data_IF_244502871841
#
_entry.id   IF_244502871841
#
_cell.length_a   1.000
_cell.length_b   1.000
_cell.length_c   1.000
_cell.angle_alpha   90.00
_cell.angle_beta   90.00
_cell.angle_gamma   90.00
#
_symmetry.space_group_name_H-M   'P 1'
#
loop_
_entity.id
_entity.type
_entity.pdbx_description
1 polymer ?
#
# COMPACT_ATOMS: atom_id res chain seq x y z
N UNK A 1 2.13 -1.69 -2.39
CA UNK A 1 3.30 -2.01 -1.71
C UNK A 1 4.49 -1.17 -1.88
N UNK A 2 5.35 -1.82 -0.89
CA UNK A 2 6.30 -0.81 -0.36
C UNK A 2 7.68 -2.02 -0.08
N UNK A 3 8.72 -1.25 0.47
CA UNK A 3 10.03 -1.92 0.98
C UNK A 3 9.50 -3.07 1.75
N UNK A 4 8.54 -3.01 2.77
CA UNK A 4 8.22 -3.85 4.12
C UNK A 4 7.59 -4.90 3.13
N UNK A 5 6.87 -5.04 2.18
CA UNK A 5 6.31 -6.22 1.71
C UNK A 5 7.37 -7.10 0.73
N UNK A 6 8.51 -6.05 0.34
CA UNK A 6 9.77 -7.02 0.19
C UNK A 6 10.10 -7.71 0.71
N UNK A 7 10.90 -6.88 1.85
CA UNK A 7 11.74 -7.43 2.97
C UNK A 7 10.79 -8.66 3.44
N UNK A 8 9.64 -8.43 3.45
CA UNK A 8 8.40 -10.07 4.05
C UNK A 8 7.96 -11.24 3.70
N UNK A 9 8.81 -10.64 1.98
CA UNK A 9 8.10 -11.48 1.02
C UNK A 9 6.69 -11.92 0.88
N UNK A 10 5.91 -10.78 1.26
CA UNK A 10 4.55 -10.55 1.05
C UNK A 10 3.91 -11.31 0.11
N UNK A 11 4.01 -10.85 -1.33
CA UNK A 11 3.70 -10.52 -2.31
C UNK A 11 2.79 -11.70 -2.57
N UNK A 12 3.23 -13.07 -2.34
CA UNK A 12 2.25 -14.33 -2.35
C UNK A 12 0.43 -14.11 -1.54
N UNK A 13 1.05 -13.30 -0.40
CA UNK A 13 -0.01 -13.18 0.15
C UNK A 13 -0.55 -12.03 0.04
N UNK A 14 -0.18 -11.08 -0.50
CA UNK A 14 -1.14 -9.70 -1.13
C UNK A 14 -1.90 -10.42 -2.27
N UNK A 15 -1.44 -11.29 -3.03
CA UNK A 15 -2.27 -11.47 -4.28
C UNK A 15 -2.93 -12.62 -3.80
N UNK A 16 -3.01 -12.97 -2.86
CA UNK A 16 -4.12 -14.23 -2.30
C UNK A 16 -5.56 -13.55 -1.59
N UNK A 17 -4.48 -12.29 -0.69
CA UNK A 17 -5.82 -11.54 -0.88
C UNK A 17 -7.03 -10.80 -1.92
N UNK A 18 -6.10 -10.11 -2.59
CA UNK A 18 -6.44 -9.57 -3.65
C UNK A 18 -7.46 -10.88 -4.63
N UNK A 19 -7.52 -11.98 -4.94
CA UNK A 19 -8.00 -12.59 -5.69
C UNK A 19 -9.18 -12.85 -4.60
N UNK A 20 -9.34 -13.05 -3.31
CA UNK A 20 -10.40 -13.47 -2.46
C UNK A 20 -11.62 -12.27 -2.58
N UNK A 21 -10.79 -11.12 -3.01
CA UNK A 21 -12.21 -9.73 -2.37
C UNK A 21 -12.26 -9.75 -4.04
N UNK A 22 -11.71 -10.35 -5.11
CA UNK A 22 -12.22 -10.28 -6.41
C UNK A 22 -13.41 -11.22 -6.43
N UNK A 23 -13.04 -12.34 -5.67
CA UNK A 23 -14.27 -13.48 -6.16
C UNK A 23 -15.36 -12.77 -5.57
N UNK A 24 -15.15 -11.98 -4.38
CA UNK A 24 -16.37 -11.32 -3.84
C UNK A 24 -17.23 -10.04 -4.85
N UNK A 25 -16.30 -9.39 -5.97
CA UNK A 25 -16.81 -8.80 -6.43
C UNK A 25 -16.28 -7.10 -6.44
N UNK A 26 -15.31 -7.07 -5.89
CA UNK A 26 -14.63 -6.13 -5.36
C UNK A 26 -13.42 -5.89 -6.42
N UNK A 27 -13.40 -4.66 -6.80
CA UNK A 27 -12.37 -4.25 -7.97
C UNK A 27 -11.37 -3.41 -7.24
N UNK A 28 -9.87 -4.44 -7.09
CA UNK A 28 -9.07 -4.52 -6.66
C UNK A 28 -7.93 -4.24 -7.29
N UNK A 29 -6.76 -3.01 -6.87
CA UNK A 29 -6.04 -2.31 -8.08
C UNK A 29 -4.59 -2.40 -7.31
N UNK A 30 -3.78 -2.67 -7.78
CA UNK A 30 -2.33 -2.43 -7.52
C UNK A 30 -1.96 -0.81 -7.38
N UNK A 31 -1.33 -0.05 -6.42
CA UNK A 31 -0.89 1.30 -7.04
C UNK A 31 0.77 1.24 -6.93
N UNK A 32 0.99 1.49 -8.08
CA UNK A 32 2.69 1.25 -7.88
C UNK A 32 3.74 2.69 -7.85
N UNK A 33 4.62 3.06 -6.96
CA UNK A 33 5.16 3.80 -6.93
C UNK A 33 6.37 3.47 -7.93
N UNK A 34 6.86 4.46 -8.54
CA UNK A 34 7.94 3.92 -9.55
C UNK A 34 9.54 3.64 -8.45
N UNK A 35 9.53 4.46 -7.77
CA UNK A 35 10.56 3.88 -6.39
C UNK A 35 10.37 3.40 -5.61
N UNK A 36 9.20 2.71 -5.38
CA UNK A 36 8.93 1.95 -3.97
C UNK A 36 9.93 0.55 -3.77
N UNK A 37 10.56 0.36 -2.84
CA UNK A 37 11.30 -0.65 -2.78
C UNK A 37 13.02 -0.30 -2.41
N UNK A 38 13.87 -0.91 -3.20
CA UNK A 38 15.14 -0.07 -3.48
C UNK A 38 15.64 -0.27 -5.14
N UNK A 39 14.93 -0.72 -5.97
CA UNK A 39 15.35 -0.20 -7.13
C UNK A 39 14.03 0.38 -8.29
N UNK A 40 14.07 0.57 -9.13
CA UNK A 40 13.20 0.98 -10.02
C UNK A 40 12.29 -0.54 -10.35
N UNK A 41 11.34 -0.23 -11.03
CA UNK A 41 10.12 -1.16 -11.30
C UNK A 41 10.10 -2.28 -9.94
N UNK A 42 10.96 -2.49 -8.82
CA UNK A 42 11.09 -3.07 -7.53
C UNK A 42 9.59 -4.41 -7.34
N UNK A 43 8.84 -3.68 -7.16
CA UNK A 43 7.17 -3.94 -6.43
C UNK A 43 7.13 -4.76 -8.06
N UNK A 44 7.02 -4.16 -9.31
CA UNK A 44 6.54 -5.07 -10.46
C UNK A 44 7.31 -6.43 -10.10
N UNK A 45 8.56 -6.09 -10.21
CA UNK A 45 8.91 -7.75 -10.49
C UNK A 45 8.22 -8.46 -9.34
N UNK A 46 7.94 -8.10 -8.08
CA UNK A 46 7.47 -9.39 -7.26
C UNK A 46 6.03 -9.46 -7.33
N UNK A 47 5.58 -9.03 -8.16
CA UNK A 47 4.24 -8.96 -8.21
C UNK A 47 3.88 -9.78 -9.51
N UNK A 48 5.06 -9.70 -10.33
CA UNK A 48 4.95 -10.72 -11.47
C UNK A 48 5.30 -11.96 -10.81
N UNK A 49 6.43 -12.14 -9.77
CA UNK A 49 6.53 -13.24 -9.08
C UNK A 49 6.01 -14.54 -8.83
N UNK A 50 4.59 -13.05 -8.02
CA UNK A 50 3.27 -13.61 -7.47
C UNK A 50 2.35 -13.82 -8.54
N UNK A 51 2.39 -13.43 -9.80
CA UNK A 51 1.45 -13.80 -10.92
C UNK A 51 0.58 -13.14 -11.13
N UNK A 52 0.45 -11.68 -10.17
CA UNK A 52 -0.46 -10.73 -10.30
C UNK A 52 -0.33 -10.11 -12.03
N UNK A 53 -1.50 -10.07 -12.73
CA UNK A 53 -1.51 -9.90 -13.83
C UNK A 53 -1.37 -8.17 -14.22
N UNK A 54 -0.54 -7.81 -15.08
CA UNK A 54 0.04 -6.98 -15.03
C UNK A 54 -0.68 -5.82 -15.65
N UNK A 55 -2.22 -6.33 -16.37
CA UNK A 55 -3.53 -5.20 -16.12
C UNK A 55 -4.29 -4.28 -14.79
N UNK A 56 -3.59 -5.33 -13.85
CA UNK A 56 -3.73 -4.98 -12.47
C UNK A 56 -3.14 -3.92 -11.83
N UNK A 57 -1.89 -3.80 -12.61
CA UNK A 57 -0.81 -2.79 -12.10
C UNK A 57 -0.67 -1.21 -12.42
N UNK A 58 -0.93 -0.55 -12.09
CA UNK A 58 -1.41 0.99 -12.02
C UNK A 58 -0.61 1.76 -11.87
N UNK A 59 0.25 2.47 -12.50
CA UNK A 59 1.08 3.72 -12.33
C UNK A 59 0.54 4.94 -11.68
N UNK A 60 1.69 5.24 -10.78
CA UNK A 60 1.05 6.89 -10.23
C UNK A 60 -0.02 7.95 -10.92
N UNK A 61 0.72 8.15 -11.95
CA UNK A 61 0.13 8.98 -12.87
C UNK A 61 -1.57 8.37 -12.91
N UNK A 62 -1.63 7.65 -13.56
CA UNK A 62 -3.24 6.63 -13.85
C UNK A 62 -4.02 6.16 -12.37
N UNK A 63 -3.51 6.10 -10.91
CA UNK A 63 -4.16 5.66 -10.19
C UNK A 63 -4.29 6.98 -8.94
N UNK A 64 -3.39 8.13 -9.03
CA UNK A 64 -3.80 9.05 -8.36
C UNK A 64 -5.11 9.84 -8.14
N UNK A 65 -5.46 10.06 -9.44
CA UNK A 65 -6.93 10.48 -9.79
C UNK A 65 -7.73 9.51 -9.23
N UNK A 66 -7.88 8.59 -9.05
CA UNK A 66 -8.54 7.37 -8.41
C UNK A 66 -9.08 7.54 -6.99
N UNK A 67 -8.05 8.06 -6.43
CA UNK A 67 -8.26 7.46 -4.73
C UNK A 67 -9.07 8.72 -3.93
N UNK A 68 -9.53 9.14 -4.76
CA UNK A 68 -10.76 10.41 -3.95
C UNK A 68 -12.42 9.27 -4.20
N UNK A 69 -12.41 8.47 -4.97
CA UNK A 69 -13.60 7.29 -4.96
C UNK A 69 -13.52 6.10 -4.60
N UNK A 70 -11.75 6.19 -4.07
CA UNK A 70 -11.29 4.54 -3.80
C UNK A 70 -11.87 4.72 -1.76
N UNK A 71 -12.64 3.03 -1.69
CA UNK A 71 -13.14 3.00 -0.75
C UNK A 71 -12.33 2.68 0.18
N UNK A 72 -11.23 2.19 0.31
CA UNK A 72 -10.22 1.51 0.92
C UNK A 72 -8.88 1.41 0.00
N UNK A 73 -7.85 1.58 0.72
CA UNK A 73 -6.26 1.58 0.23
C UNK A 73 -6.02 0.90 1.57
N UNK A 74 -5.11 -0.14 1.27
CA UNK A 74 -4.01 -1.36 1.96
C UNK A 74 -2.53 -0.62 1.35
N UNK A 75 -1.99 -0.10 2.17
CA UNK A 75 -0.57 0.05 2.22
C UNK A 75 0.52 -1.02 2.29
N UNK A 76 0.66 -1.46 2.36
CA UNK A 76 1.41 -3.07 2.96
C UNK A 76 2.97 -2.57 2.45
N UNK A 77 3.56 -2.04 3.64
CA UNK A 77 5.33 -2.27 4.00
C UNK A 77 5.91 -0.33 3.25
N UNK A 78 5.03 0.48 2.98
CA UNK A 78 5.21 1.59 2.49
C UNK A 78 5.27 2.59 3.01
N UNK A 79 6.26 3.73 2.83
CA UNK A 79 6.36 5.20 3.84
C UNK A 79 6.38 6.23 3.18
N UNK A 80 7.30 6.73 2.80
CA UNK A 80 7.95 8.28 2.22
C UNK A 80 6.81 8.00 0.50
N UNK A 81 6.81 6.89 0.39
CA UNK A 81 5.60 7.07 -1.39
C UNK A 81 4.24 7.44 -1.18
N UNK A 82 4.18 7.68 0.43
CA UNK A 82 2.35 7.76 1.05
C UNK A 82 2.54 8.86 1.93
N UNK A 83 3.47 9.55 2.03
CA UNK A 83 3.57 10.75 3.02
C UNK A 83 3.48 12.46 2.55
N UNK A 84 2.33 12.59 3.19
CA UNK A 84 1.77 13.91 2.83
C UNK A 84 2.80 15.00 2.76
N UNK A 85 3.45 14.70 3.39
CA UNK A 85 4.72 15.98 3.46
C UNK A 85 5.35 16.44 2.33
N UNK A 86 5.28 15.39 1.30
CA UNK A 86 6.12 15.20 0.43
C UNK A 86 5.07 16.53 -1.03
N UNK A 87 3.81 16.02 -0.82
CA UNK A 87 3.23 17.00 -1.31
C UNK A 87 2.92 19.02 -0.41
N UNK A 88 2.51 18.16 0.16
CA UNK A 88 2.09 19.84 1.40
C UNK A 88 2.90 20.71 2.31
N UNK A 89 4.39 20.05 2.81
CA UNK A 89 5.34 20.27 3.58
C UNK A 89 6.21 21.23 2.96
N UNK A 90 6.18 22.57 2.06
CA UNK A 90 7.96 23.25 1.64
C UNK A 90 9.27 22.98 2.41
N UNK A 91 8.76 22.77 3.82
CA UNK A 91 9.31 23.45 4.58
C UNK A 91 10.50 21.15 4.84
N UNK A 92 9.77 20.60 4.45
CA UNK A 92 10.29 19.13 4.00
C UNK A 92 11.47 18.78 3.47
N UNK A 93 12.74 17.93 3.58
CA UNK A 93 13.15 17.12 2.75
C UNK A 93 12.80 16.62 1.58
N UNK A 94 11.53 15.64 1.90
CA UNK A 94 10.95 15.37 0.65
C UNK A 94 10.53 16.20 -0.26
N UNK A 95 10.07 17.24 0.27
CA UNK A 95 9.04 18.17 -0.81
C UNK A 95 9.56 18.02 -2.30
N UNK A 96 8.14 17.99 -3.56
CA UNK A 96 8.22 17.80 -4.45
C UNK A 96 8.22 16.30 -5.34
N UNK A 97 8.73 15.24 -4.13
CA UNK A 97 8.34 14.04 -4.66
C UNK A 97 7.24 13.70 -4.67
N UNK A 98 6.94 13.03 -6.29
CA UNK A 98 5.64 12.71 -6.18
C UNK A 98 5.24 11.58 -5.39
N UNK A 99 4.21 11.64 -4.82
CA UNK A 99 3.72 10.20 -3.63
C UNK A 99 2.24 9.72 -4.41
N UNK A 100 1.99 8.60 -4.00
CA UNK A 100 0.46 7.47 -4.27
C UNK A 100 -0.49 8.95 -3.39
N UNK A 101 -1.06 9.72 -3.55
CA UNK A 101 -2.49 10.15 -2.88
C UNK A 101 -3.35 9.21 -1.72
N UNK A 102 -2.79 8.43 -1.25
CA UNK A 102 -3.83 7.62 -0.49
C UNK A 102 -4.63 7.90 0.53
N UNK A 103 -4.15 9.53 1.39
CA UNK A 103 -5.09 9.80 2.25
C UNK A 103 -6.75 10.49 1.52
N UNK A 104 -6.54 10.33 0.48
CA UNK A 104 -7.66 10.49 -0.42
C UNK A 104 -8.62 9.60 -0.03
N UNK A 105 -8.60 8.26 0.28
CA UNK A 105 -9.71 7.33 0.04
C UNK A 105 -10.17 7.28 1.22
N UNK A 106 -11.72 6.82 1.35
CA UNK A 106 -12.44 6.49 2.45
C UNK A 106 -11.60 6.56 3.77
N UNK A 107 -11.24 4.78 3.89
CA UNK A 107 -10.18 4.73 5.10
C UNK A 107 -8.84 3.79 4.71
N UNK A 108 -7.83 3.92 4.98
CA UNK A 108 -6.76 3.66 5.03
C UNK A 108 -6.29 2.98 5.89
N UNK A 109 -5.52 1.64 5.84
CA UNK A 109 -5.02 0.46 6.74
C UNK A 109 -3.32 0.97 5.91
N UNK A 110 -3.06 0.71 7.36
CA UNK A 110 -1.31 1.17 6.96
C UNK A 110 -0.69 -0.20 7.82
N UNK A 111 0.17 -0.86 7.02
CA UNK A 111 0.62 -1.99 7.76
C UNK A 111 2.14 -1.78 7.49
N UNK A 112 2.46 -1.54 8.80
CA UNK A 112 3.79 -1.24 9.43
C UNK A 112 4.21 -2.31 10.54
N UNK A 113 5.67 -2.15 10.86
CA UNK A 113 6.15 -2.69 12.19
C UNK A 113 5.88 -1.50 13.42
N UNK A 114 6.12 -0.25 13.24
CA UNK A 114 6.07 0.47 14.00
C UNK A 114 5.88 1.85 13.38
N UNK A 115 5.87 2.59 14.47
CA UNK A 115 5.39 4.36 13.37
C UNK A 115 7.26 4.80 13.39
N UNK A 116 8.01 4.37 12.96
CA UNK A 116 9.28 4.74 12.65
C UNK A 116 9.21 5.13 10.97
N UNK A 117 10.10 6.17 11.03
CA UNK A 117 9.82 6.83 9.97
C UNK A 117 10.68 5.70 8.61
N UNK A 118 10.47 6.25 7.49
CA UNK A 118 11.27 5.35 6.03
C UNK A 118 12.29 5.83 6.07
N UNK A 119 12.58 5.22 4.59
CA UNK A 119 14.15 5.87 4.62
C UNK A 119 14.89 7.31 4.68
N UNK A 120 13.87 8.21 4.30
CA UNK A 120 13.83 9.80 4.47
C UNK A 120 14.03 10.16 5.59
N UNK A 121 13.93 9.61 6.88
CA UNK A 121 13.68 10.31 8.28
C UNK A 121 12.62 11.40 8.64
N UNK A 122 11.76 11.36 7.72
CA UNK A 122 10.48 12.07 7.83
C UNK A 122 9.84 11.45 8.61
N UNK A 123 8.81 12.14 9.73
CA UNK A 123 7.90 11.59 9.94
C UNK A 123 6.35 11.55 9.09
N UNK A 124 5.65 10.42 9.36
CA UNK A 124 4.41 10.42 8.51
C UNK A 124 3.31 10.49 8.91
N UNK A 125 2.67 12.05 8.37
CA UNK A 125 1.53 12.67 9.49
C UNK A 125 0.33 11.91 8.50
N UNK A 126 -0.12 11.14 7.70
CA UNK A 126 -0.73 10.11 7.41
C UNK A 126 -1.24 8.83 8.36
N UNK A 127 -0.10 8.42 9.25
CA UNK A 127 -0.39 7.41 10.21
C UNK A 127 -1.33 7.94 11.45
N UNK A 128 -1.39 9.35 11.66
CA UNK A 128 -2.45 10.26 12.45
C UNK A 128 -3.79 10.66 11.83
N UNK A 129 -3.78 10.22 10.88
CA UNK A 129 -5.19 10.65 9.95
C UNK A 129 -6.64 10.34 10.64
N UNK A 130 -8.21 11.22 10.73
CA UNK A 130 -8.52 10.16 11.10
C UNK A 130 -9.61 8.71 10.09
N UNK A 131 -8.95 8.98 8.94
CA UNK A 131 -9.44 7.88 8.35
C UNK A 131 -7.95 6.70 8.08
N UNK A 132 -7.27 6.68 8.83
CA UNK A 132 -6.44 5.91 8.74
C UNK A 132 -6.14 5.00 10.02
N UNK A 133 -6.06 3.47 9.68
CA UNK A 133 -6.21 2.73 10.42
C UNK A 133 -4.85 1.93 10.77
N UNK A 134 -3.92 2.04 11.49
CA UNK A 134 -2.35 1.25 11.81
C UNK A 134 -2.61 -0.12 12.49
N UNK A 135 -1.88 -0.90 11.53
CA UNK A 135 -1.96 -2.52 11.63
C UNK A 135 0.05 -2.84 11.85
N UNK A 136 -0.17 -2.78 12.93
CA UNK A 136 1.12 -3.56 13.32
C UNK A 136 1.81 -4.43 13.44
N UNK A 137 2.63 -4.88 12.36
CA UNK A 137 2.82 -6.29 11.98
C UNK A 137 4.07 -6.58 10.85
N UNK A 138 4.35 -7.42 10.68
CA UNK A 138 5.13 -7.66 9.35
C UNK A 138 3.90 -8.05 8.40
N UNK A 139 4.61 -7.39 7.22
CA UNK A 139 3.65 -7.37 6.17
C UNK A 139 3.00 -8.59 5.72
N UNK A 140 3.97 -9.96 5.74
CA UNK A 140 3.02 -11.00 5.43
C UNK A 140 2.51 -11.71 6.10
N UNK A 141 2.70 -11.61 8.11
CA UNK A 141 1.45 -12.16 8.75
C UNK A 141 0.31 -11.14 8.94
N UNK A 142 0.57 -9.92 8.73
CA UNK A 142 -0.71 -8.79 8.46
C UNK A 142 -2.00 -9.11 7.93
N UNK A 143 -0.87 -9.35 6.02
CA UNK A 143 -2.08 -9.59 5.02
C UNK A 143 -2.33 -11.11 5.11
N UNK A 144 -1.77 -12.21 5.76
CA UNK A 144 -2.59 -13.52 5.65
C UNK A 144 -3.47 -13.51 6.67
N UNK A 145 -3.57 -12.88 8.08
CA UNK A 145 -4.59 -12.80 8.84
C UNK A 145 -5.73 -11.98 7.77
N UNK A 146 -5.58 -10.81 7.87
CA UNK A 146 -6.52 -10.24 7.16
C UNK A 146 -7.53 -11.10 5.79
N UNK A 147 -6.97 -12.05 5.47
CA UNK A 147 -7.19 -13.00 4.24
C UNK A 147 -7.83 -14.01 4.74
N UNK A 148 -7.33 -14.54 5.92
CA UNK A 148 -8.06 -15.53 7.00
C UNK A 148 -9.21 -14.59 7.15
N UNK A 149 -9.78 -13.61 7.85
CA UNK A 149 -10.45 -13.03 8.31
C UNK A 149 -11.78 -12.59 7.17
N UNK A 150 -11.60 -12.79 5.69
CA UNK A 150 -12.17 -11.92 4.69
C UNK A 150 -12.63 -13.77 4.19
N UNK A 151 -12.03 -14.70 4.37
CA UNK A 151 -12.58 -16.48 4.36
C UNK A 151 -13.40 -16.79 4.97
N UNK A 152 -13.28 -16.67 6.64
CA UNK A 152 -14.40 -16.43 7.66
C UNK A 152 -15.87 -15.60 7.43
N UNK A 153 -15.60 -14.56 6.82
CA UNK A 153 -16.67 -13.77 6.40
C UNK A 153 -17.34 -14.15 4.71
N UNK A 154 -16.66 -15.35 4.42
CA UNK A 154 -17.17 -15.41 3.07
C UNK A 154 -17.76 -16.92 3.63
N UNK A 155 -17.64 -17.57 4.96
CA UNK A 155 -18.24 -19.00 5.19
C UNK A 155 -19.20 -18.56 6.12
N UNK A 156 -19.69 -17.18 6.58
CA UNK A 156 -20.84 -16.88 7.29
C UNK A 156 -22.08 -16.50 6.53
#
# INVERSE_FOLDING_TARGET
PGYGLAVAQAQHEVRELADLLEAQGIDVRYAIHPVAGRMPGHMNVLLAEANVSYEKLYELEDINPEFSSTDLAIVVGANDVVNPAARDDEGSPIYGMPILNVDEAETVVMIKRSLSPGYSGVPNDLFYANNTKMLFSDAKEAVAQIADAVKEMEDA
#
